data_IF_756449117592
#
_entry.id   IF_756449117592
#
_cell.length_a   1.000
_cell.length_b   1.000
_cell.length_c   1.000
_cell.angle_alpha   90.00
_cell.angle_beta   90.00
_cell.angle_gamma   90.00
#
_symmetry.space_group_name_H-M   'P 1'
#
loop_
_entity.id
_entity.type
_entity.pdbx_description
1 polymer ?
#
# COMPACT_ATOMS: atom_id res chain seq x y z
N UNK A 1 -7.76 6.86 -10.19
CA UNK A 1 -7.67 6.35 -9.11
C UNK A 1 -5.86 6.85 -8.57
N UNK A 2 -5.69 7.00 -7.78
CA UNK A 2 -4.08 7.46 -7.53
C UNK A 2 -3.62 6.41 -5.73
N UNK A 3 -2.33 5.91 -5.98
CA UNK A 3 -1.57 6.01 -4.73
C UNK A 3 -0.36 6.67 -4.49
N UNK A 4 -0.80 7.52 -3.59
CA UNK A 4 0.45 8.37 -3.36
C UNK A 4 1.33 7.86 -2.30
N UNK A 5 3.01 8.04 -2.50
CA UNK A 5 4.06 7.34 -1.48
C UNK A 5 4.88 8.85 -1.83
N UNK A 6 5.49 9.06 -0.53
CA UNK A 6 6.65 10.15 -0.29
C UNK A 6 7.94 10.22 -0.53
N UNK A 7 7.97 9.27 -0.80
CA UNK A 7 9.48 8.45 -1.57
C UNK A 7 9.33 7.58 -3.13
N UNK A 8 10.37 7.37 -3.63
CA UNK A 8 10.59 6.62 -4.82
C UNK A 8 11.15 5.36 -4.16
N UNK A 9 10.30 4.47 -3.64
CA UNK A 9 10.72 2.92 -2.73
C UNK A 9 11.06 1.67 -3.71
N UNK A 10 12.25 1.48 -3.36
CA UNK A 10 12.63 0.34 -4.56
C UNK A 10 11.24 -0.72 -5.12
N UNK A 11 10.72 -1.01 -3.93
CA UNK A 11 9.66 -1.81 -4.30
C UNK A 11 8.44 -1.57 -5.84
N UNK A 12 8.63 -0.17 -5.77
CA UNK A 12 7.54 0.58 -6.60
C UNK A 12 8.47 -0.20 -8.11
N UNK A 13 9.54 -0.09 -8.35
CA UNK A 13 10.13 -0.88 -9.32
C UNK A 13 9.65 -2.40 -9.80
N UNK A 14 9.04 -3.17 -9.03
CA UNK A 14 8.96 -4.69 -8.58
C UNK A 14 7.40 -5.08 -9.33
N UNK A 15 7.77 -6.10 -10.22
CA UNK A 15 6.21 -6.46 -10.83
C UNK A 15 5.35 -6.23 -10.00
N UNK A 16 5.17 -6.69 -8.60
CA UNK A 16 4.56 -6.98 -7.69
C UNK A 16 4.77 -6.14 -6.51
N UNK A 17 4.23 -5.61 -6.14
CA UNK A 17 4.64 -4.95 -4.81
C UNK A 17 3.11 -4.75 -3.33
N UNK A 18 3.97 -4.99 -2.34
CA UNK A 18 2.41 -4.68 -1.35
C UNK A 18 2.97 -3.06 -0.96
N UNK A 19 1.70 -2.89 -0.21
CA UNK A 19 1.81 -1.77 0.54
C UNK A 19 0.90 -1.58 1.48
N UNK A 20 0.91 -0.89 3.01
CA UNK A 20 0.59 -0.98 4.14
C UNK A 20 0.13 0.31 4.89
N UNK A 21 -1.50 0.65 4.54
CA UNK A 21 -1.62 1.46 5.20
C UNK A 21 -2.88 1.53 6.42
N UNK A 22 -2.55 2.55 7.01
CA UNK A 22 -3.60 2.63 8.79
C UNK A 22 -4.79 2.15 7.82
N UNK A 23 -5.61 1.29 8.85
CA UNK A 23 -6.83 0.93 8.29
C UNK A 23 -8.21 1.77 8.92
N UNK A 24 -9.08 2.51 8.37
CA UNK A 24 -10.25 2.89 8.37
C UNK A 24 -11.87 2.38 7.71
N UNK A 25 -12.92 2.04 8.28
CA UNK A 25 -13.39 1.40 7.76
C UNK A 25 -13.97 1.47 6.40
N UNK A 26 -13.42 3.56 6.11
CA UNK A 26 -13.93 4.17 4.91
C UNK A 26 -12.88 3.41 3.66
N UNK A 27 -11.73 3.42 3.93
CA UNK A 27 -10.61 3.04 3.16
C UNK A 27 -10.75 2.30 2.84
N UNK A 28 -11.15 0.91 3.92
CA UNK A 28 -11.51 -0.61 3.51
C UNK A 28 -12.50 -0.48 2.21
N UNK A 29 -13.63 -0.16 2.82
CA UNK A 29 -14.89 -0.18 1.69
C UNK A 29 -13.90 0.58 0.18
N UNK A 30 -13.42 1.50 0.15
CA UNK A 30 -12.92 2.07 -0.61
C UNK A 30 -11.84 1.58 -1.86
N UNK A 31 -10.83 0.67 -1.01
CA UNK A 31 -10.26 -0.25 -1.71
C UNK A 31 -11.01 -1.89 -1.97
N UNK A 32 -11.41 -1.98 -1.05
CA UNK A 32 -12.30 -3.51 -1.87
C UNK A 32 -13.24 -3.01 -3.16
N UNK A 33 -14.07 -1.65 -3.31
CA UNK A 33 -14.66 -1.57 -4.56
C UNK A 33 -13.75 -1.30 -5.44
N UNK A 34 -12.40 -0.89 -5.44
CA UNK A 34 -11.83 -0.46 -6.38
C UNK A 34 -10.70 -1.27 -6.37
N UNK A 35 -10.90 -3.01 -6.20
CA UNK A 35 -10.17 -3.95 -6.50
C UNK A 35 -10.13 -4.46 -8.01
N UNK A 36 -9.36 -4.40 -8.83
CA UNK A 36 -9.15 -4.67 -10.14
C UNK A 36 -8.99 -3.16 -11.07
N UNK A 37 -9.11 -2.31 -10.52
CA UNK A 37 -8.91 -0.79 -10.64
C UNK A 37 -7.70 -0.24 -10.83
N UNK A 38 -7.70 0.22 -12.02
CA UNK A 38 -6.30 0.81 -12.48
C UNK A 38 -5.72 1.95 -11.07
N UNK A 39 -4.64 1.91 -10.56
CA UNK A 39 -4.16 3.45 -9.75
C UNK A 39 -2.72 3.97 -10.29
N UNK A 40 -3.10 4.97 -10.63
CA UNK A 40 -1.64 5.90 -10.79
C UNK A 40 -0.56 6.07 -9.78
N UNK A 41 0.65 5.44 -9.34
CA UNK A 41 1.43 6.11 -8.42
C UNK A 41 1.74 7.36 -8.91
N UNK A 42 1.44 8.39 -7.87
CA UNK A 42 2.32 9.84 -7.31
C UNK A 42 3.10 9.93 -6.66
N UNK A 43 3.83 10.28 -6.65
CA UNK A 43 5.26 10.82 -5.84
C UNK A 43 5.59 11.98 -5.32
N UNK A 44 5.09 13.05 -5.05
CA UNK A 44 5.50 14.24 -4.67
C UNK A 44 4.73 14.95 -5.61
N UNK A 45 3.25 14.67 -6.04
CA UNK A 45 2.26 15.03 -6.89
C UNK A 45 2.96 14.59 -8.62
N UNK A 46 3.68 14.06 -8.81
CA UNK A 46 4.12 13.32 -10.05
C UNK A 46 3.96 12.27 -10.42
N UNK A 47 3.33 11.53 -11.87
CA UNK A 47 3.22 10.34 -11.58
C UNK A 47 4.13 9.49 -12.27
N UNK A 48 4.25 8.37 -11.51
CA UNK A 48 5.23 7.43 -11.34
C UNK A 48 5.08 5.87 -11.96
N UNK A 49 3.72 6.00 -12.48
CA UNK A 49 3.88 4.69 -13.42
C UNK A 49 1.71 4.37 -13.15
N UNK A 50 2.08 3.24 -13.54
CA UNK A 50 0.28 2.66 -13.62
C UNK A 50 0.24 1.32 -13.15
N UNK A 51 -0.45 0.71 -12.31
CA UNK A 51 -0.91 -0.58 -11.22
C UNK A 51 -1.99 -0.90 -10.90
N UNK A 52 -2.76 -1.95 -10.93
CA UNK A 52 -3.46 -2.51 -10.80
C UNK A 52 -3.98 -3.25 -9.03
N UNK A 53 -4.74 -2.81 -8.74
CA UNK A 53 -4.69 -2.95 -7.39
C UNK A 53 -5.65 -4.83 -7.23
N UNK A 54 -4.48 -5.38 -6.99
CA UNK A 54 -5.08 -7.37 -7.10
C UNK A 54 -5.71 -7.86 -6.00
N UNK A 55 -5.42 -7.16 -4.24
CA UNK A 55 -5.87 -8.04 -3.54
C UNK A 55 -6.09 -6.72 -2.65
N UNK A 56 -6.51 -6.91 -1.30
CA UNK A 56 -7.37 -5.94 -0.19
C UNK A 56 -6.99 -6.81 0.78
N UNK A 57 -6.31 -7.09 1.79
CA UNK A 57 -6.16 -7.71 2.94
C UNK A 57 -5.80 -7.28 4.47
N UNK A 58 -6.72 -7.61 5.47
CA UNK A 58 -6.75 -6.80 6.67
C UNK A 58 -5.63 -7.86 7.43
N UNK A 59 -4.65 -7.03 8.36
CA UNK A 59 -4.16 -8.02 9.52
C UNK A 59 -3.77 -7.29 10.45
N UNK A 60 -3.95 -7.99 11.61
CA UNK A 60 -3.27 -6.61 12.60
C UNK A 60 -1.98 -6.81 12.53
N UNK A 61 -0.99 -5.66 13.61
CA UNK A 61 -0.08 -4.70 13.38
C UNK A 61 1.18 -5.70 14.02
N UNK A 62 0.09 -6.67 15.09
CA UNK A 62 1.27 -8.12 15.73
C UNK A 62 1.65 -9.08 14.69
N UNK A 63 0.26 -9.33 13.74
CA UNK A 63 0.34 -10.58 12.74
C UNK A 63 1.52 -10.18 11.91
N UNK A 64 2.00 -8.61 11.39
CA UNK A 64 3.03 -8.35 10.60
C UNK A 64 4.28 -8.08 10.71
N UNK A 65 5.34 -9.27 9.76
CA UNK A 65 6.92 -9.20 10.29
C UNK A 65 7.18 -8.17 10.15
N UNK A 66 8.47 -8.09 11.44
CA UNK A 66 9.38 -6.84 11.79
C UNK A 66 9.80 -6.07 10.20
N UNK A 67 10.41 -7.18 9.49
CA UNK A 67 10.90 -6.88 7.66
C UNK A 67 10.17 -6.64 7.10
N UNK A 68 8.85 -7.38 6.83
CA UNK A 68 7.86 -6.89 5.81
C UNK A 68 7.36 -5.25 6.39
N UNK A 69 7.23 -5.01 7.75
CA UNK A 69 6.86 -3.69 7.76
C UNK A 69 8.11 -2.49 7.10
N UNK A 70 9.13 -2.78 7.68
CA UNK A 70 10.06 -2.05 7.23
C UNK A 70 10.54 -1.70 5.69
N UNK A 71 10.08 -2.94 5.26
CA UNK A 71 9.92 -2.67 3.54
C UNK A 71 9.17 -1.94 3.19
N UNK A 72 7.57 -2.76 3.81
CA UNK A 72 6.73 -1.42 2.98
C UNK A 72 5.88 -0.08 3.54
N UNK A 73 6.96 -0.19 4.48
CA UNK A 73 6.71 1.88 5.36
C UNK A 73 7.86 1.87 6.27
N UNK A 74 8.95 1.71 5.42
CA UNK A 74 9.91 2.11 6.01
C UNK A 74 10.34 3.45 6.39
N UNK A 75 9.45 4.29 6.19
CA UNK A 75 9.12 5.46 6.24
C UNK A 75 8.04 5.99 7.79
N UNK A 76 6.86 4.70 7.35
CA UNK A 76 5.85 4.90 7.90
C UNK A 76 5.93 4.12 9.36
N UNK A 77 7.03 3.98 9.75
CA UNK A 77 6.82 2.40 10.31
C UNK A 77 6.74 3.34 12.15
N UNK A 78 7.34 4.82 12.48
CA UNK A 78 7.34 5.20 13.78
C UNK A 78 5.89 5.75 13.15
N UNK A 79 5.03 6.20 12.74
CA UNK A 79 3.35 6.34 12.68
C UNK A 79 2.49 5.68 12.80
N UNK A 80 3.06 4.05 12.91
CA UNK A 80 2.11 3.02 12.81
C UNK A 80 1.99 2.52 14.23
N UNK A 81 0.30 2.19 14.73
CA UNK A 81 0.15 1.96 15.75
C UNK A 81 1.22 0.81 16.49
N UNK A 82 0.88 0.78 17.82
CA UNK A 82 1.99 -0.39 18.23
C UNK A 82 0.90 -1.49 17.91
N UNK A 83 -0.50 -1.62 18.01
CA UNK A 83 -1.66 -2.57 17.63
C UNK A 83 -2.51 -1.90 17.09
N UNK A 84 -3.48 -2.45 16.62
CA UNK A 84 -4.89 -2.44 15.79
C UNK A 84 -4.63 -3.08 14.34
N UNK A 85 -5.45 -2.17 13.32
CA UNK A 85 -5.74 -3.51 12.17
C UNK A 85 -4.93 -2.82 11.20
N UNK A 86 -4.37 -2.92 10.18
CA UNK A 86 -3.90 -2.23 9.30
C UNK A 86 -4.46 -2.85 7.73
N UNK A 87 -4.50 -2.16 6.48
CA UNK A 87 -4.91 -2.53 5.01
C UNK A 87 -3.67 -2.88 4.36
N UNK A 88 -3.28 -4.25 3.97
CA UNK A 88 -2.32 -4.65 3.10
C UNK A 88 -2.63 -4.50 1.69
N UNK A 89 -2.37 -3.48 0.73
CA UNK A 89 -2.31 -3.68 -0.59
C UNK A 89 -1.73 -4.55 -1.54
N UNK A 90 -2.47 -5.23 -2.41
CA UNK A 90 -1.66 -5.61 -3.41
C UNK A 90 -1.49 -5.31 -4.57
N UNK A 91 -0.26 -4.76 -5.39
CA UNK A 91 -0.68 -4.38 -7.11
C UNK A 91 0.26 -5.16 -7.79
N UNK A 92 0.40 -4.58 -9.00
CA UNK A 92 1.24 -5.12 -10.20
C UNK A 92 0.77 -4.49 -10.97
N UNK A 93 1.89 -4.39 -11.67
CA UNK A 93 2.32 -3.40 -12.60
C UNK A 93 1.85 -3.70 -13.77
N UNK A 94 1.13 -2.47 -14.96
CA UNK A 94 0.84 -3.01 -16.23
C UNK A 94 1.64 -2.77 -17.51
N UNK A 95 2.93 -2.00 -17.07
CA UNK A 95 3.71 -2.37 -18.21
C UNK A 95 5.24 -2.11 -17.42
#
# INVERSE_FOLDING_TARGET
MKIKFSHEYPKLKAPVFTTIRRWTPEKERYYRAAKHQMFIIEINGECFGEVILCSVDISSVSELHRDFLSYDTNEGQYKLPKSGKMLVLTFYKVS
#
